data_IF_718737071930
#
_entry.id   IF_718737071930
#
_cell.length_a   1.000
_cell.length_b   1.000
_cell.length_c   1.000
_cell.angle_alpha   90.00
_cell.angle_beta   90.00
_cell.angle_gamma   90.00
#
_symmetry.space_group_name_H-M   'P 1'
#
loop_
_entity.id
_entity.type
_entity.pdbx_description
1 polymer ?
#
# COMPACT_ATOMS: atom_id res chain seq x y z
N UNK A 1 -31.40 -22.18 23.65
CA UNK A 1 -31.09 -21.88 22.52
C UNK A 1 -30.06 -22.06 21.56
N UNK A 2 -30.20 -24.11 20.92
CA UNK A 2 -28.90 -24.45 20.19
C UNK A 2 -28.67 -23.76 19.52
N UNK A 3 -26.90 -22.91 19.08
CA UNK A 3 -26.35 -22.91 18.59
C UNK A 3 -26.12 -23.83 17.65
N UNK A 4 -26.71 -24.41 16.08
CA UNK A 4 -26.07 -25.18 15.34
C UNK A 4 -24.84 -26.05 15.13
N UNK A 5 -24.87 -27.06 15.71
CA UNK A 5 -23.24 -27.55 15.62
C UNK A 5 -23.26 -27.65 13.97
N UNK A 6 -22.39 -26.74 13.42
CA UNK A 6 -21.72 -27.03 12.09
C UNK A 6 -21.26 -28.34 12.52
N UNK A 7 -21.44 -29.30 12.17
CA UNK A 7 -20.76 -30.53 11.84
C UNK A 7 -19.76 -30.21 10.41
N UNK A 8 -18.74 -29.24 10.60
CA UNK A 8 -17.50 -28.84 9.90
C UNK A 8 -16.67 -29.81 9.64
N UNK A 9 -17.11 -30.53 8.05
CA UNK A 9 -16.49 -31.52 7.58
C UNK A 9 -14.98 -31.41 8.04
N UNK A 10 -13.74 -32.60 7.86
CA UNK A 10 -12.47 -32.91 8.45
C UNK A 10 -11.73 -31.57 7.32
N UNK A 11 -12.15 -31.48 6.12
CA UNK A 11 -11.12 -30.76 5.27
C UNK A 11 -11.32 -29.53 5.16
N UNK A 12 -13.07 -28.88 5.74
CA UNK A 12 -12.45 -27.61 5.79
C UNK A 12 -12.08 -26.84 7.07
N UNK A 13 -11.82 -27.79 8.62
CA UNK A 13 -10.96 -27.51 9.13
C UNK A 13 -9.22 -27.77 8.91
N UNK A 14 -9.19 -28.63 8.12
CA UNK A 14 -7.63 -28.45 7.68
C UNK A 14 -7.48 -27.50 6.44
N UNK A 15 -8.30 -27.10 5.90
CA UNK A 15 -8.25 -25.90 4.51
C UNK A 15 -7.92 -24.19 5.29
N UNK A 16 -9.01 -24.12 6.76
CA UNK A 16 -8.85 -23.01 7.30
C UNK A 16 -7.47 -22.64 8.27
N UNK A 17 -6.98 -23.88 8.64
CA UNK A 17 -5.75 -23.77 9.27
C UNK A 17 -4.50 -23.53 8.24
N UNK A 18 -4.34 -24.30 6.90
CA UNK A 18 -3.46 -23.63 5.90
C UNK A 18 -3.41 -22.60 5.48
N UNK A 19 -5.01 -21.67 5.17
CA UNK A 19 -5.31 -20.57 5.07
C UNK A 19 -4.60 -19.19 6.07
N UNK A 20 -4.85 -19.91 7.17
CA UNK A 20 -4.49 -18.48 8.31
C UNK A 20 -2.87 -19.01 8.14
N UNK A 21 -2.13 -19.99 7.55
CA UNK A 21 0.08 -19.75 8.49
C UNK A 21 0.05 -19.11 6.92
N UNK A 22 -0.84 -19.52 5.67
CA UNK A 22 -0.38 -19.46 4.43
C UNK A 22 -0.43 -18.32 3.74
N UNK A 23 -1.66 -17.36 4.33
CA UNK A 23 -1.90 -15.55 3.59
C UNK A 23 -1.13 -14.95 4.62
N UNK A 24 -0.48 -14.67 6.00
CA UNK A 24 0.72 -13.95 5.25
C UNK A 24 2.35 -14.36 5.16
N UNK A 25 2.27 -15.52 4.56
CA UNK A 25 3.40 -15.96 4.33
C UNK A 25 3.34 -15.69 2.86
N UNK A 26 2.76 -16.05 2.18
CA UNK A 26 2.22 -15.56 0.81
C UNK A 26 2.16 -14.38 0.27
N UNK A 27 1.64 -13.06 1.18
CA UNK A 27 1.94 -11.89 0.65
C UNK A 27 2.96 -10.57 1.47
N UNK A 28 3.87 -11.49 2.67
CA UNK A 28 4.75 -10.70 3.01
C UNK A 28 6.10 -11.41 2.44
N UNK A 29 6.44 -12.56 2.34
CA UNK A 29 7.21 -13.04 1.82
C UNK A 29 7.70 -13.16 0.04
N UNK A 30 6.28 -13.27 -0.14
CA UNK A 30 6.11 -13.57 -1.97
C UNK A 30 5.86 -12.58 -2.36
N UNK A 31 4.73 -12.11 -2.55
CA UNK A 31 3.90 -10.79 -2.86
C UNK A 31 4.82 -9.38 -2.87
N UNK A 32 4.87 -9.07 -1.73
CA UNK A 32 5.38 -7.65 -1.31
C UNK A 32 6.63 -7.52 -1.69
N UNK A 33 8.17 -8.61 -2.29
CA UNK A 33 9.41 -7.89 -2.58
C UNK A 33 8.92 -7.64 -4.03
N UNK A 34 7.58 -8.08 -4.65
CA UNK A 34 7.52 -7.93 -6.07
C UNK A 34 7.00 -6.29 -6.15
N UNK A 35 6.21 -6.39 -5.55
CA UNK A 35 5.20 -4.82 -4.99
C UNK A 35 6.04 -3.86 -4.89
N UNK A 36 7.37 -4.38 -3.95
CA UNK A 36 8.58 -2.92 -3.19
C UNK A 36 9.16 -2.48 -4.67
N UNK A 37 9.53 -3.74 -5.47
CA UNK A 37 10.20 -3.39 -6.53
C UNK A 37 9.63 -3.17 -7.93
N UNK A 38 8.35 -3.10 -7.82
CA UNK A 38 7.58 -2.46 -8.63
C UNK A 38 7.59 -0.93 -8.46
N UNK A 39 7.29 -0.24 -7.06
CA UNK A 39 6.90 1.12 -6.75
C UNK A 39 8.70 1.55 -6.75
N UNK A 40 10.24 0.66 -6.22
CA UNK A 40 10.87 1.18 -6.98
C UNK A 40 10.91 1.79 -8.14
N UNK A 41 11.12 1.21 -8.72
CA UNK A 41 11.35 1.29 -10.29
C UNK A 41 10.59 2.61 -10.95
N UNK A 42 9.59 2.30 -10.51
CA UNK A 42 8.59 3.72 -10.85
C UNK A 42 9.15 4.52 -10.09
N UNK A 43 9.64 4.68 -9.29
CA UNK A 43 10.13 5.94 -8.36
C UNK A 43 10.94 6.42 -9.24
N UNK A 44 12.35 5.45 -9.17
CA UNK A 44 13.60 5.79 -10.04
C UNK A 44 12.83 6.33 -11.41
N UNK A 45 12.15 6.06 -12.48
CA UNK A 45 11.46 6.24 -14.22
C UNK A 45 11.33 8.07 -13.64
N UNK A 46 10.35 8.20 -12.42
CA UNK A 46 9.86 9.98 -12.26
C UNK A 46 11.14 10.33 -11.94
N UNK A 47 11.75 9.97 -10.95
CA UNK A 47 13.28 11.04 -10.85
C UNK A 47 14.06 10.95 -12.30
N UNK A 48 13.88 10.12 -13.46
CA UNK A 48 14.55 10.54 -14.15
C UNK A 48 14.25 10.95 -15.24
N UNK A 49 12.29 11.20 -15.37
CA UNK A 49 11.65 12.08 -15.95
C UNK A 49 11.85 13.81 -15.54
N UNK A 50 11.89 13.33 -14.02
CA UNK A 50 12.13 14.93 -13.73
C UNK A 50 13.22 15.60 -14.11
N UNK A 51 14.42 14.72 -14.02
CA UNK A 51 15.47 15.01 -14.07
C UNK A 51 15.83 15.94 -15.56
N UNK A 52 15.37 14.45 -16.56
CA UNK A 52 14.95 15.75 -17.96
C UNK A 52 14.01 16.36 -18.76
N UNK A 53 13.15 16.88 -17.91
CA UNK A 53 12.35 17.89 -17.71
C UNK A 53 12.86 19.11 -16.75
N UNK A 54 13.85 19.31 -15.46
CA UNK A 54 14.50 20.09 -15.20
C UNK A 54 15.98 20.27 -16.41
N UNK A 55 16.33 19.53 -16.51
CA UNK A 55 18.10 19.36 -17.36
C UNK A 55 17.56 20.06 -19.14
N UNK A 56 16.30 20.13 -19.57
CA UNK A 56 15.70 20.85 -20.74
C UNK A 56 16.13 22.17 -20.16
N UNK A 57 16.96 22.98 -18.81
CA UNK A 57 17.03 24.14 -18.55
C UNK A 57 18.71 24.32 -18.38
N UNK A 58 19.56 22.90 -18.39
CA UNK A 58 20.87 22.96 -18.20
C UNK A 58 21.17 21.83 -19.48
N UNK A 59 21.67 22.26 -20.48
CA UNK A 59 22.57 21.08 -21.08
C UNK A 59 23.94 20.83 -20.49
N UNK A 60 24.24 19.27 -19.97
CA UNK A 60 25.36 18.69 -20.53
C UNK A 60 24.98 17.33 -19.31
N UNK A 61 25.69 16.23 -19.44
CA UNK A 61 26.38 15.41 -19.05
C UNK A 61 24.90 13.94 -18.29
N UNK A 62 24.22 13.33 -19.05
CA UNK A 62 23.80 12.17 -18.32
C UNK A 62 24.30 11.27 -18.41
N UNK A 63 25.65 11.03 -17.86
CA UNK A 63 26.48 9.75 -18.15
C UNK A 63 26.19 9.21 -17.08
N UNK A 64 26.03 9.55 -15.64
CA UNK A 64 26.17 9.36 -14.68
C UNK A 64 24.84 9.92 -14.04
N UNK A 65 23.78 9.42 -13.17
CA UNK A 65 22.78 9.74 -12.77
C UNK A 65 23.18 9.68 -11.35
N UNK A 66 24.07 10.57 -10.68
CA UNK A 66 24.94 10.54 -9.21
C UNK A 66 22.93 10.67 -8.76
N UNK A 67 22.50 9.92 -8.60
CA UNK A 67 20.96 9.96 -7.63
C UNK A 67 21.12 10.75 -5.77
N UNK A 68 22.58 10.32 -5.67
CA UNK A 68 23.06 10.90 -4.56
C UNK A 68 22.66 12.65 -4.07
N UNK A 69 23.54 13.35 -5.07
CA UNK A 69 22.88 14.76 -5.08
C UNK A 69 21.51 14.71 -5.60
N UNK A 70 20.35 15.08 -4.61
CA UNK A 70 19.13 15.54 -4.79
C UNK A 70 19.68 16.90 -5.90
N UNK A 71 19.67 17.13 -6.97
CA UNK A 71 19.45 18.04 -8.04
C UNK A 71 18.54 19.04 -7.49
N UNK A 72 18.87 20.66 -7.14
CA UNK A 72 17.76 21.56 -7.25
C UNK A 72 16.66 21.33 -7.93
N UNK A 73 15.57 20.75 -8.28
CA UNK A 73 14.71 20.84 -8.81
C UNK A 73 13.58 22.45 -8.63
N UNK A 74 13.74 23.34 -9.77
CA UNK A 74 12.92 24.01 -9.98
C UNK A 74 11.41 24.07 -9.31
N UNK A 75 11.10 24.90 -8.56
CA UNK A 75 9.88 25.26 -7.81
C UNK A 75 8.91 24.95 -9.03
N UNK A 76 9.32 25.47 -10.35
CA UNK A 76 8.14 25.53 -11.37
C UNK A 76 8.09 23.72 -12.02
N UNK A 77 9.33 23.19 -12.58
CA UNK A 77 9.07 21.76 -12.80
C UNK A 77 8.15 20.77 -11.48
N UNK A 78 8.44 20.88 -10.07
CA UNK A 78 7.80 20.32 -9.45
C UNK A 78 6.10 20.43 -9.07
N UNK A 79 6.16 22.11 -9.46
CA UNK A 79 4.12 22.30 -9.06
C UNK A 79 3.74 22.13 -10.31
N UNK A 80 4.39 21.71 -11.45
CA UNK A 80 3.55 21.49 -12.76
C UNK A 80 3.12 20.19 -13.13
N UNK A 81 4.48 19.39 -12.72
CA UNK A 81 3.88 17.89 -12.89
C UNK A 81 3.16 17.41 -11.37
N UNK A 82 3.04 18.14 -10.37
CA UNK A 82 2.28 17.58 -9.47
C UNK A 82 1.09 18.11 -9.80
N UNK A 83 0.77 19.16 -10.30
CA UNK A 83 -0.75 19.80 -10.56
C UNK A 83 -0.72 18.82 -11.93
N UNK A 84 -0.50 18.06 -12.43
CA UNK A 84 -0.83 17.19 -13.85
C UNK A 84 -1.21 16.02 -13.26
N UNK A 85 -0.78 15.70 -12.23
CA UNK A 85 -0.54 14.75 -11.34
C UNK A 85 -2.07 14.44 -10.94
N UNK A 86 -2.44 15.67 -9.87
CA UNK A 86 -3.62 15.99 -9.41
C UNK A 86 -4.91 16.15 -10.16
N UNK A 87 -4.52 16.89 -11.19
CA UNK A 87 -6.13 16.75 -12.01
C UNK A 87 -6.29 15.60 -12.76
N UNK A 88 -5.23 14.81 -12.75
CA UNK A 88 -5.28 13.15 -13.39
C UNK A 88 -6.29 12.28 -12.47
N UNK A 89 -5.81 12.57 -11.24
CA UNK A 89 -6.15 11.68 -10.17
C UNK A 89 -8.04 12.36 -10.23
N UNK A 90 -8.00 13.60 -9.56
CA UNK A 90 -9.30 14.21 -9.70
C UNK A 90 -10.45 13.79 -11.29
N UNK A 91 -9.96 13.56 -12.26
CA UNK A 91 -10.49 12.89 -13.27
C UNK A 91 -10.82 11.19 -13.08
N UNK A 92 -9.76 10.92 -12.01
CA UNK A 92 -9.78 9.25 -11.90
C UNK A 92 -11.48 9.14 -10.87
N UNK A 93 -10.84 10.09 -9.97
CA UNK A 93 -12.23 10.44 -8.95
C UNK A 93 -13.79 10.40 -9.49
N UNK A 94 -13.32 11.64 -10.21
CA UNK A 94 -15.32 11.69 -10.70
C UNK A 94 -15.61 11.10 -12.04
N UNK A 95 -14.67 10.34 -12.66
CA UNK A 95 -15.17 9.01 -13.58
C UNK A 95 -15.66 7.47 -12.87
N UNK A 96 -15.09 7.30 -11.70
CA UNK A 96 -15.02 5.87 -11.46
C UNK A 96 -16.54 5.56 -11.36
N UNK A 97 -17.67 6.01 -11.11
CA UNK A 97 -19.07 5.29 -11.68
C UNK A 97 -19.27 5.43 -12.80
N UNK A 98 -18.55 5.89 -13.72
CA UNK A 98 -18.51 5.75 -15.62
C UNK A 98 -17.93 4.74 -16.11
N UNK A 99 -16.76 4.08 -15.16
CA UNK A 99 -16.03 3.20 -15.25
C UNK A 99 -16.08 2.35 -15.11
N UNK A 100 -16.97 2.27 -13.91
CA UNK A 100 -17.75 1.03 -13.38
C UNK A 100 -18.88 0.49 -14.18
N UNK A 101 -19.23 1.34 -14.58
CA UNK A 101 -20.74 0.77 -15.22
C UNK A 101 -20.29 0.85 -16.52
N UNK A 102 -19.26 1.09 -17.19
CA UNK A 102 -18.75 0.70 -18.43
C UNK A 102 -17.79 -0.74 -18.47
N UNK A 103 -17.28 -0.76 -17.46
CA UNK A 103 -16.73 -2.00 -17.50
C UNK A 103 -17.72 -3.33 -17.17
N UNK A 104 -18.54 -3.31 -16.13
CA UNK A 104 -19.43 -4.16 -16.16
C UNK A 104 -20.49 -4.76 -17.48
N UNK A 105 -20.68 -3.95 -17.95
CA UNK A 105 -21.24 -3.99 -19.90
C UNK A 105 -20.30 -4.86 -20.76
N UNK A 106 -18.82 -4.74 -20.33
CA UNK A 106 -18.27 -5.41 -20.94
C UNK A 106 -17.67 -6.88 -21.20
N UNK A 107 -17.60 -7.84 -22.05
CA UNK A 107 -16.87 -9.37 -21.58
C UNK A 107 -15.50 -9.57 -21.11
N UNK A 108 -15.53 -10.69 -20.05
CA UNK A 108 -14.93 -10.64 -18.93
C UNK A 108 -13.24 -10.20 -19.66
N UNK A 109 -13.18 -10.76 -20.95
CA UNK A 109 -11.32 -10.95 -21.30
C UNK A 109 -11.31 -9.17 -21.49
N UNK A 110 -12.13 -8.71 -21.96
CA UNK A 110 -11.18 -7.32 -22.21
C UNK A 110 -11.95 -6.56 -20.92
N UNK A 111 -12.91 -6.52 -20.25
CA UNK A 111 -13.19 -6.41 -19.04
C UNK A 111 -11.60 -6.59 -17.76
N UNK A 112 -11.23 -7.41 -17.80
CA UNK A 112 -9.79 -7.37 -17.12
C UNK A 112 -8.92 -6.72 -17.69
N UNK A 113 -9.06 -6.48 -18.97
CA UNK A 113 -7.61 -5.98 -19.91
C UNK A 113 -7.82 -4.89 -19.31
N UNK A 114 -8.76 -3.61 -19.92
CA UNK A 114 -9.20 -2.73 -19.29
C UNK A 114 -8.91 -2.68 -18.06
N UNK A 115 -9.29 -3.31 -17.19
CA UNK A 115 -9.08 -3.04 -15.70
C UNK A 115 -7.53 -3.17 -14.84
N UNK A 116 -6.89 -3.74 -15.69
CA UNK A 116 -5.49 -4.03 -15.65
C UNK A 116 -4.56 -2.61 -16.16
N UNK A 117 -5.23 -1.98 -17.32
CA UNK A 117 -4.93 -0.60 -17.83
C UNK A 117 -5.11 0.51 -16.63
N UNK A 118 -6.14 0.13 -15.65
CA UNK A 118 -6.72 1.29 -14.88
C UNK A 118 -5.86 1.27 -13.93
N UNK A 119 -5.31 -0.14 -13.41
CA UNK A 119 -5.09 -0.46 -12.23
C UNK A 119 -3.40 0.33 -12.25
N UNK A 120 -2.32 -0.04 -13.20
CA UNK A 120 -1.20 0.35 -13.85
C UNK A 120 -1.34 1.96 -14.50
N UNK A 121 -2.29 2.94 -14.77
CA UNK A 121 -2.41 4.02 -15.00
C UNK A 121 -2.57 4.76 -13.41
N UNK A 122 -3.20 4.44 -12.14
CA UNK A 122 -3.59 4.71 -11.24
C UNK A 122 -1.74 4.80 -10.68
N UNK A 123 -1.50 3.66 -10.64
CA UNK A 123 -0.37 3.49 -9.58
C UNK A 123 0.78 4.14 -10.19
N UNK A 124 0.92 4.68 -11.08
CA UNK A 124 1.94 5.21 -11.88
C UNK A 124 1.88 6.91 -11.71
N UNK A 125 0.29 7.07 -11.60
CA UNK A 125 0.11 8.38 -11.09
C UNK A 125 0.45 8.69 -9.71
N UNK A 126 -0.14 7.74 -8.88
CA UNK A 126 0.34 8.02 -7.36
C UNK A 126 2.01 7.47 -7.14
N UNK A 127 2.60 7.25 -7.85
CA UNK A 127 3.99 6.98 -7.80
C UNK A 127 4.55 8.50 -8.18
N UNK A 128 3.71 9.24 -9.14
CA UNK A 128 4.40 10.37 -9.65
C UNK A 128 4.05 11.42 -8.45
N UNK A 129 2.81 11.25 -7.61
CA UNK A 129 2.45 12.33 -6.96
C UNK A 129 3.43 11.81 -5.53
N UNK A 130 3.80 10.67 -5.24
CA UNK A 130 4.50 10.66 -3.84
C UNK A 130 5.99 10.69 -4.11
N UNK A 131 6.58 10.32 -5.10
CA UNK A 131 7.82 11.00 -5.63
C UNK A 131 7.75 12.66 -5.35
N UNK A 132 7.03 13.40 -6.21
CA UNK A 132 7.19 14.88 -5.94
C UNK A 132 6.86 15.50 -4.86
N UNK A 133 6.08 14.92 -3.75
CA UNK A 133 5.28 15.32 -2.22
C UNK A 133 6.92 15.01 -2.09
N UNK A 134 7.53 13.60 -1.71
CA UNK A 134 8.99 13.17 -1.28
C UNK A 134 9.76 14.70 -1.48
N UNK A 135 10.19 14.58 -2.53
CA UNK A 135 11.04 15.71 -2.90
C UNK A 135 10.71 17.54 -2.49
N UNK A 136 9.57 17.65 -2.38
CA UNK A 136 8.96 18.75 -2.08
C UNK A 136 9.58 18.76 -0.63
N UNK A 137 8.76 18.23 0.22
CA UNK A 137 9.59 18.27 1.15
C UNK A 137 10.94 18.49 1.71
N UNK A 138 11.84 17.15 1.11
CA UNK A 138 13.15 17.30 0.63
C UNK A 138 13.90 18.27 0.41
N UNK A 139 13.70 19.16 -0.38
CA UNK A 139 13.98 20.67 -0.38
C UNK A 139 13.56 21.49 0.36
N UNK A 140 12.68 21.58 0.52
CA UNK A 140 11.98 22.93 1.41
C UNK A 140 12.09 22.56 2.89
N UNK A 141 12.45 21.46 3.27
CA UNK A 141 12.68 21.45 5.01
C UNK A 141 13.84 21.34 5.46
N UNK A 142 14.34 21.31 6.85
CA UNK A 142 15.70 21.48 7.22
C UNK A 142 15.65 20.08 7.99
N UNK A 143 16.74 19.07 6.97
CA UNK A 143 17.18 17.95 7.49
C UNK A 143 17.61 17.83 9.09
N UNK A 144 17.44 18.70 9.89
CA UNK A 144 17.70 18.63 11.25
C UNK A 144 16.89 17.03 11.61
N UNK A 145 17.33 16.39 11.98
CA UNK A 145 16.73 15.35 12.58
C UNK A 145 15.72 15.16 13.72
N UNK A 146 15.71 16.51 14.35
CA UNK A 146 14.32 17.23 15.72
C UNK A 146 13.46 17.67 14.76
N UNK A 147 13.92 17.92 13.83
CA UNK A 147 12.81 18.80 12.46
C UNK A 147 11.81 17.70 12.41
N UNK A 148 12.53 17.09 11.41
CA UNK A 148 11.96 15.70 10.86
C UNK A 148 11.20 15.03 11.50
N UNK A 149 11.49 14.16 12.72
CA UNK A 149 10.90 13.30 14.05
C UNK A 149 9.97 14.50 14.16
N UNK A 150 10.12 15.37 14.65
CA UNK A 150 8.69 16.32 15.37
C UNK A 150 7.66 16.42 13.77
N UNK A 151 8.16 17.31 12.65
CA UNK A 151 6.76 16.82 12.00
C UNK A 151 6.32 15.73 11.34
N UNK A 152 6.75 14.34 11.79
CA UNK A 152 6.24 13.53 11.29
C UNK A 152 5.37 13.05 12.36
N UNK A 153 5.72 13.58 13.92
CA UNK A 153 4.66 13.28 14.59
C UNK A 153 3.59 13.84 15.14
N UNK A 154 4.11 15.08 14.54
CA UNK A 154 2.33 15.98 13.91
C UNK A 154 1.88 15.68 13.00
N UNK A 155 1.97 15.18 12.13
CA UNK A 155 1.63 14.81 10.90
C UNK A 155 0.75 13.17 11.01
N UNK A 156 0.96 12.21 12.61
CA UNK A 156 0.35 10.96 13.17
C UNK A 156 -0.62 11.87 13.59
N UNK A 157 -0.06 12.70 15.12
CA UNK A 157 -1.09 13.56 15.36
C UNK A 157 -2.49 13.85 14.39
N UNK A 158 -1.92 15.02 13.42
CA UNK A 158 -3.15 15.33 13.02
C UNK A 158 -3.78 14.54 11.96
N UNK A 159 -3.11 13.63 11.09
CA UNK A 159 -4.03 12.08 10.80
C UNK A 159 -4.88 11.80 11.83
N UNK A 160 -4.55 11.56 13.29
CA UNK A 160 -5.69 11.16 14.13
C UNK A 160 -6.84 12.36 14.18
N UNK A 161 -6.48 13.27 14.92
CA UNK A 161 -7.41 14.62 14.43
C UNK A 161 -8.29 14.57 13.32
N UNK A 162 -8.60 13.91 12.36
CA UNK A 162 -8.76 14.38 10.94
C UNK A 162 -9.69 13.18 10.47
N UNK A 163 -9.02 12.07 11.07
CA UNK A 163 -9.25 10.58 10.37
C UNK A 163 -10.32 9.53 11.96
N UNK A 164 -9.37 9.88 12.74
CA UNK A 164 -9.95 9.21 14.31
C UNK A 164 -9.04 8.08 14.32
N UNK A 165 -8.09 7.71 13.07
CA UNK A 165 -7.60 6.41 13.31
C UNK A 165 -6.26 6.37 12.56
N UNK A 166 -5.44 5.48 12.65
CA UNK A 166 -3.89 5.76 11.87
C UNK A 166 -3.66 4.65 10.78
N UNK A 167 -4.95 3.50 10.59
CA UNK A 167 -4.84 2.92 9.79
C UNK A 167 -4.67 3.06 7.51
N UNK A 168 -4.55 4.26 7.69
CA UNK A 168 -4.08 5.00 6.18
C UNK A 168 -2.71 5.06 6.17
N UNK A 169 -2.12 5.22 7.48
CA UNK A 169 -0.02 4.74 7.08
C UNK A 169 0.64 3.56 7.25
N UNK A 170 -0.85 2.35 7.30
CA UNK A 170 -0.46 1.21 6.66
C UNK A 170 -0.67 0.50 5.33
N UNK A 171 0.29 -0.12 4.69
CA UNK A 171 0.32 -0.40 3.78
C UNK A 171 0.33 -2.18 3.40
N UNK A 172 0.94 -2.53 2.32
CA UNK A 172 1.25 -4.05 2.40
C UNK A 172 2.69 -3.77 3.23
N UNK A 173 2.29 -4.97 3.78
CA UNK A 173 2.07 -6.35 3.50
C UNK A 173 0.98 -6.60 4.24
N UNK A 174 0.36 -5.56 5.02
CA UNK A 174 -0.99 -5.79 6.18
C UNK A 174 -2.08 -5.62 5.35
N UNK A 175 -2.02 -4.90 4.34
CA UNK A 175 -3.24 -4.76 3.66
C UNK A 175 -2.91 -4.99 2.15
N UNK A 176 -3.92 -5.83 1.54
CA UNK A 176 -3.61 -6.86 0.40
C UNK A 176 -4.48 -6.93 -0.46
N UNK A 177 -4.81 -6.25 -1.92
CA UNK A 177 -6.05 -6.08 -2.27
C UNK A 177 -6.01 -7.71 -3.24
N UNK A 178 -7.56 -7.44 -3.49
CA UNK A 178 -7.56 -8.55 -4.76
C UNK A 178 -8.31 -7.83 -6.31
N UNK A 179 -7.61 -7.97 -7.57
CA UNK A 179 -7.96 -7.26 -8.49
C UNK A 179 -9.68 -7.95 -8.62
N UNK A 180 -10.58 -6.94 -8.55
CA UNK A 180 -11.90 -6.85 -8.52
C UNK A 180 -12.31 -5.14 -9.05
N UNK A 181 -13.56 -5.24 -9.88
CA UNK A 181 -13.79 -4.52 -10.28
C UNK A 181 -14.43 -3.41 -9.16
N UNK A 182 -15.11 -3.91 -8.00
CA UNK A 182 -15.80 -3.33 -6.74
C UNK A 182 -14.75 -2.64 -6.10
N UNK A 183 -13.45 -3.78 -6.05
CA UNK A 183 -12.60 -2.80 -5.06
C UNK A 183 -11.61 -1.95 -5.80
N UNK A 184 -11.33 -1.75 -6.66
CA UNK A 184 -10.25 -0.97 -7.71
C UNK A 184 -10.97 0.30 -8.41
N UNK A 185 -12.34 0.04 -8.56
CA UNK A 185 -13.03 1.35 -9.15
C UNK A 185 -13.68 2.16 -8.03
N UNK A 186 -14.01 2.02 -6.92
CA UNK A 186 -14.75 2.87 -6.29
C UNK A 186 -13.90 2.94 -4.67
N UNK A 187 -13.57 4.04 -4.48
CA UNK A 187 -12.90 4.67 -3.57
C UNK A 187 -13.81 5.27 -2.54
N UNK A 188 -13.68 4.55 -1.50
CA UNK A 188 -14.72 4.64 -0.12
C UNK A 188 -14.08 5.87 0.58
N UNK A 189 -14.88 6.51 1.24
CA UNK A 189 -14.62 7.13 2.53
C UNK A 189 -15.81 7.02 3.10
N UNK A 190 -15.60 7.49 4.24
CA UNK A 190 -16.84 7.22 5.70
C UNK A 190 -17.45 8.68 5.62
N UNK A 191 -17.35 9.56 4.67
CA UNK A 191 -17.92 10.70 5.29
C UNK A 191 -19.53 11.03 4.11
N UNK A 192 -20.09 10.01 4.07
CA UNK A 192 -21.13 9.49 3.24
C UNK A 192 -22.38 10.47 4.38
N UNK A 193 -22.91 10.95 4.20
CA UNK A 193 -24.20 11.94 4.24
C UNK A 193 -24.72 10.93 3.29
N UNK A 194 -26.16 10.27 3.57
CA UNK A 194 -27.20 9.54 2.52
C UNK A 194 -27.75 10.54 1.32
N UNK A 195 -27.67 12.15 1.52
CA UNK A 195 -28.05 13.30 1.01
C UNK A 195 -27.80 13.66 0.14
N UNK A 196 -25.85 12.92 -0.18
CA UNK A 196 -25.22 13.97 -1.49
C UNK A 196 -25.45 13.63 -2.85
N UNK A 197 -25.37 14.05 -3.67
CA UNK A 197 -25.15 13.91 -5.22
C UNK A 197 -23.62 12.99 -5.28
N UNK A 198 -23.95 11.58 -6.39
CA UNK A 198 -22.40 10.61 -6.02
C UNK A 198 -21.01 12.00 -6.28
N UNK A 199 -21.32 12.91 -7.69
CA UNK A 199 -20.15 13.49 -7.73
C UNK A 199 -19.62 14.48 -6.73
N UNK A 200 -20.20 14.67 -6.04
CA UNK A 200 -19.85 15.72 -4.49
C UNK A 200 -19.32 14.98 -4.11
N UNK A 201 -19.69 13.68 -3.55
CA UNK A 201 -18.51 12.51 -2.70
C UNK A 201 -17.60 11.99 -3.26
N UNK A 202 -17.35 11.74 -4.40
CA UNK A 202 -15.97 11.88 -5.01
C UNK A 202 -15.01 12.75 -4.74
N UNK A 203 -15.47 13.84 -5.19
CA UNK A 203 -15.18 15.16 -5.02
C UNK A 203 -14.25 15.32 -3.18
N UNK A 204 -15.33 15.30 -2.88
CA UNK A 204 -14.75 15.28 -1.18
C UNK A 204 -13.77 14.39 -0.78
N UNK A 205 -14.11 13.17 -1.50
CA UNK A 205 -13.22 11.83 -1.09
C UNK A 205 -11.69 12.11 -1.25
N UNK A 206 -11.79 12.57 -2.83
CA UNK A 206 -10.64 13.20 -3.45
C UNK A 206 -9.92 14.24 -2.47
N UNK A 207 -10.25 15.35 -2.22
CA UNK A 207 -10.28 16.35 -1.66
C UNK A 207 -9.32 16.10 -0.18
N UNK A 208 -10.49 15.14 0.70
CA UNK A 208 -9.96 14.94 1.87
C UNK A 208 -8.79 13.63 1.37
N UNK A 209 -8.71 12.71 0.96
CA UNK A 209 -7.87 11.72 0.58
C UNK A 209 -6.35 12.36 0.15
N UNK A 210 -6.82 12.63 -1.17
CA UNK A 210 -5.53 13.05 -2.01
C UNK A 210 -4.51 14.36 -1.24
N UNK A 211 -5.54 14.98 -1.02
CA UNK A 211 -4.98 16.53 -0.55
C UNK A 211 -4.02 16.71 1.06
N UNK A 212 -5.34 15.97 1.36
CA UNK A 212 -5.29 15.83 3.01
C UNK A 212 -4.14 14.78 3.71
N UNK A 213 -5.00 13.57 3.58
CA UNK A 213 -4.48 12.35 4.12
C UNK A 213 -3.37 11.72 3.78
N UNK A 214 -3.19 11.79 2.23
CA UNK A 214 -1.97 11.62 1.31
C UNK A 214 -0.38 12.20 1.93
N UNK A 215 -0.96 13.18 2.02
CA UNK A 215 0.31 14.72 1.98
C UNK A 215 0.68 14.27 3.61
N UNK A 216 -0.17 14.18 4.67
CA UNK A 216 0.41 13.92 5.88
C UNK A 216 1.02 12.40 6.19
N UNK A 217 0.68 11.52 5.68
CA UNK A 217 1.30 10.09 5.51
C UNK A 217 2.91 10.31 5.06
N UNK A 218 2.67 11.07 3.56
CA UNK A 218 4.11 10.86 3.46
C UNK A 218 5.12 11.74 3.61
N UNK A 219 4.81 12.79 4.56
CA UNK A 219 5.27 13.56 5.72
C UNK A 219 5.63 12.69 7.00
N UNK A 220 4.83 11.62 7.58
CA UNK A 220 5.15 10.84 8.56
C UNK A 220 6.45 9.78 8.37
N UNK A 221 6.08 9.47 6.92
CA UNK A 221 6.98 8.06 5.93
C UNK A 221 8.62 8.41 5.83
N UNK A 222 8.61 9.87 5.33
CA UNK A 222 9.82 10.63 5.14
C UNK A 222 10.71 10.99 6.41
N UNK A 223 9.98 11.29 7.42
CA UNK A 223 10.34 11.66 8.47
C UNK A 223 11.44 10.40 9.17
N UNK A 224 10.42 9.04 9.25
CA UNK A 224 11.04 7.76 9.53
C UNK A 224 12.18 7.44 8.75
N UNK A 225 11.87 7.32 7.64
CA UNK A 225 12.91 6.99 6.67
C UNK A 225 14.00 7.69 6.64
N UNK A 226 14.37 8.81 6.66
CA UNK A 226 15.43 9.80 7.17
C UNK A 226 16.41 9.48 8.65
N UNK A 227 15.52 9.27 9.56
CA UNK A 227 15.86 8.80 10.63
C UNK A 227 16.45 7.81 10.07
N UNK A 228 16.27 6.81 10.03
CA UNK A 228 16.78 5.11 9.87
C UNK A 228 17.96 5.72 8.74
N UNK A 229 17.76 5.79 7.98
CA UNK A 229 19.00 6.11 6.75
C UNK A 229 20.38 6.59 7.48
N UNK A 230 19.65 7.78 8.32
CA UNK A 230 21.11 8.14 9.45
C UNK A 230 22.29 7.46 10.71
N UNK A 231 20.66 6.74 11.08
CA UNK A 231 20.97 6.34 12.40
C UNK A 231 21.21 4.36 12.10
N UNK A 232 20.68 3.86 11.31
CA UNK A 232 20.33 2.55 10.79
C UNK A 232 21.94 1.80 10.27
N UNK A 233 22.78 1.86 10.61
CA UNK A 233 24.26 1.37 10.09
C UNK A 233 24.07 2.15 8.58
N UNK A 234 24.59 3.83 8.84
CA UNK A 234 24.47 4.66 7.61
C UNK A 234 26.03 4.00 6.43
N UNK A 235 26.91 3.52 6.93
CA UNK A 235 28.13 3.11 6.14
C UNK A 235 27.85 1.36 5.75
N UNK A 236 26.94 0.52 6.24
CA UNK A 236 26.80 -1.18 5.85
C UNK A 236 25.64 -0.87 5.43
N UNK A 237 25.05 -1.09 4.04
CA UNK A 237 23.45 -0.91 3.41
C UNK A 237 23.25 -2.49 3.35
N UNK A 238 24.00 -3.26 3.38
CA UNK A 238 23.39 -4.97 3.40
C UNK A 238 22.56 -5.13 4.88
N UNK A 239 24.09 -4.75 5.71
CA UNK A 239 23.61 -4.81 7.16
C UNK A 239 22.17 -4.08 7.44
N UNK A 240 22.44 -2.66 7.26
CA UNK A 240 21.23 -1.66 7.03
C UNK A 240 19.75 -2.70 6.67
N UNK A 241 19.48 -2.87 5.77
CA UNK A 241 18.60 -4.32 5.07
C UNK A 241 18.47 -4.99 5.61
N UNK A 242 19.42 -5.92 6.17
CA UNK A 242 18.93 -7.06 6.57
C UNK A 242 18.84 -6.53 7.81
N UNK A 243 19.04 -6.13 8.57
CA UNK A 243 18.28 -5.90 10.27
C UNK A 243 16.84 -5.10 9.80
N UNK A 244 16.73 -4.11 8.92
CA UNK A 244 15.34 -3.83 8.58
C UNK A 244 14.38 -4.74 8.55
N UNK A 245 14.96 -5.95 7.64
CA UNK A 245 13.84 -6.82 7.30
C UNK A 245 13.68 -7.47 8.76
N UNK A 246 14.51 -8.39 9.29
CA UNK A 246 14.48 -8.59 10.54
C UNK A 246 13.66 -7.87 11.77
N UNK A 247 13.61 -7.25 11.65
CA UNK A 247 12.91 -6.19 12.82
C UNK A 247 11.31 -6.14 12.24
N UNK A 248 11.32 -6.01 10.89
CA UNK A 248 10.11 -6.05 10.29
C UNK A 248 9.53 -7.34 10.06
N UNK A 249 9.43 -8.25 10.37
CA UNK A 249 9.44 -9.22 9.89
C UNK A 249 9.07 -9.77 11.41
N UNK A 250 10.00 -9.35 12.22
CA UNK A 250 9.41 -10.13 13.56
C UNK A 250 8.32 -8.78 14.42
N UNK A 251 8.01 -8.30 13.68
CA UNK A 251 6.66 -7.37 14.03
C UNK A 251 5.43 -7.78 13.49
N UNK A 252 5.80 -7.97 12.15
CA UNK A 252 4.50 -8.25 11.17
C UNK A 252 3.68 -9.57 11.44
N UNK A 253 4.68 -10.97 11.45
CA UNK A 253 3.74 -11.86 11.47
C UNK A 253 3.17 -11.87 13.38
N UNK A 254 3.77 -11.79 13.68
CA UNK A 254 2.65 -11.72 15.67
C UNK A 254 1.38 -11.14 15.24
N UNK A 255 1.93 -9.59 14.48
CA UNK A 255 0.91 -8.59 14.14
C UNK A 255 -0.18 -9.61 13.60
N UNK A 256 0.45 -10.23 12.56
CA UNK A 256 -1.07 -10.74 11.63
C UNK A 256 -1.38 -12.32 12.31
N UNK A 257 -0.64 -13.02 13.07
CA UNK A 257 -1.33 -14.12 13.23
C UNK A 257 -2.24 -14.22 14.75
N UNK A 258 -2.10 -12.76 15.53
CA UNK A 258 -2.78 -12.81 16.84
C UNK A 258 -3.26 -11.44 16.59
N UNK A 259 -4.47 -11.12 15.60
CA UNK A 259 -4.98 -10.43 15.14
C UNK A 259 -6.53 -10.27 15.82
N UNK A 260 -6.46 -11.40 16.03
CA UNK A 260 -8.16 -11.67 16.79
C UNK A 260 -8.10 -11.96 17.87
N UNK A 261 -7.12 -12.28 18.63
CA UNK A 261 -6.40 -12.38 20.23
C UNK A 261 -6.43 -10.43 20.26
N UNK A 262 -5.78 -10.01 19.98
CA UNK A 262 -5.52 -8.61 19.99
C UNK A 262 -6.75 -7.36 20.41
N UNK A 263 -8.24 -8.02 19.18
CA UNK A 263 -9.64 -7.76 19.39
C UNK A 263 -9.95 -8.24 20.72
N UNK A 264 -9.75 -9.58 20.43
CA UNK A 264 -10.59 -10.05 22.05
C UNK A 264 -10.04 -9.34 23.06
N UNK A 265 -8.67 -9.05 22.65
CA UNK A 265 -8.23 -8.64 24.71
C UNK A 265 -8.89 -7.02 24.79
N UNK A 266 -9.28 -6.53 23.56
CA UNK A 266 -9.59 -5.53 23.71
C UNK A 266 -11.37 -5.19 24.63
N UNK A 267 -11.97 -6.27 23.70
CA UNK A 267 -13.09 -6.35 24.41
C UNK A 267 -13.39 -7.46 26.09
N UNK A 268 -12.23 -8.14 26.30
CA UNK A 268 -12.51 -8.77 27.03
C UNK A 268 -11.58 -7.65 28.54
N UNK A 269 -10.68 -6.69 28.73
CA UNK A 269 -10.26 -5.87 29.00
C UNK A 269 -10.67 -4.38 28.79
N UNK A 270 -11.65 -3.94 29.72
CA UNK A 270 -12.01 -2.69 29.82
C UNK A 270 -10.94 -2.26 30.67
N UNK A 271 -9.97 -2.41 30.29
CA UNK A 271 -8.41 -2.17 30.87
C UNK A 271 -7.80 -0.51 31.24
N UNK A 272 -8.77 0.35 30.79
CA UNK A 272 -8.90 1.75 30.85
C UNK A 272 -9.88 2.43 31.18
N UNK A 273 -11.21 1.79 32.08
CA UNK A 273 -12.54 3.02 31.35
C UNK A 273 -12.44 4.25 31.09
N UNK A 274 -11.48 4.99 31.88
CA UNK A 274 -11.29 6.17 31.65
C UNK A 274 -10.95 6.51 30.28
N UNK A 275 -9.75 5.80 29.49
CA UNK A 275 -8.98 6.07 27.97
C UNK A 275 -9.99 5.16 27.30
N UNK A 276 -10.33 4.06 27.35
CA UNK A 276 -11.41 3.58 26.53
C UNK A 276 -12.78 4.45 26.25
N UNK A 277 -12.83 4.97 27.27
CA UNK A 277 -14.41 5.99 27.43
C UNK A 277 -13.89 7.22 26.45
N UNK A 278 -12.67 7.85 26.79
CA UNK A 278 -12.29 9.33 25.83
C UNK A 278 -11.79 8.71 24.41
N UNK A 279 -11.24 7.93 24.74
CA UNK A 279 -10.42 7.32 23.25
C UNK A 279 -10.84 5.62 22.62
N UNK A 280 -11.49 5.70 22.28
CA UNK A 280 -12.39 4.22 21.98
C UNK A 280 -11.34 3.44 20.55
N UNK A 281 -11.08 4.68 20.27
CA UNK A 281 -10.03 4.20 18.85
C UNK A 281 -8.46 4.04 19.33
N UNK A 282 -8.18 4.21 20.86
CA UNK A 282 -6.90 4.58 21.40
C UNK A 282 -5.59 3.02 20.85
N UNK A 283 -6.96 1.87 21.41
CA UNK A 283 -5.69 0.66 21.65
C UNK A 283 -5.24 0.18 19.93
N UNK A 284 -6.40 0.63 18.76
CA UNK A 284 -6.13 0.23 17.24
C UNK A 284 -5.37 1.10 17.34
N UNK A 285 -4.98 2.37 17.32
CA UNK A 285 -3.99 3.25 16.82
C UNK A 285 -2.54 2.72 17.16
N UNK A 286 -2.49 2.42 18.64
CA UNK A 286 -1.68 1.70 19.59
C UNK A 286 -0.47 0.72 17.89
N UNK A 287 -1.62 -0.47 17.95
CA UNK A 287 -1.34 -1.51 16.78
C UNK A 287 -1.04 -1.67 15.92
N UNK A 288 -1.92 0.50 15.31
CA UNK A 288 -1.93 0.63 13.69
C UNK A 288 -0.09 1.06 13.55
N UNK A 289 0.15 1.97 15.26
CA UNK A 289 1.42 2.50 14.74
C UNK A 289 2.83 1.54 14.80
N UNK A 290 2.47 0.53 15.54
CA UNK A 290 3.33 -0.84 15.47
C UNK A 290 3.15 -1.49 13.87
N UNK A 291 2.19 -1.54 13.32
CA UNK A 291 1.90 -1.83 12.60
C UNK A 291 2.70 -0.96 10.64
N UNK A 292 2.97 0.14 11.49
CA UNK A 292 3.39 1.50 10.43
C UNK A 292 4.88 1.05 10.51
N UNK A 293 5.38 1.07 11.64
CA UNK A 293 6.79 0.80 12.12
C UNK A 293 7.37 -0.80 11.40
N UNK A 294 6.51 -2.33 11.63
CA UNK A 294 6.52 -2.74 10.36
C UNK A 294 6.75 -2.47 9.53
N UNK A 295 5.75 -1.71 8.57
CA UNK A 295 5.60 -1.71 7.06
C UNK A 295 7.32 -0.48 7.07
N UNK A 296 7.33 0.42 7.38
CA UNK A 296 8.69 0.83 7.28
C UNK A 296 9.64 0.47 7.33
N UNK A 297 9.75 -0.70 8.45
CA UNK A 297 11.26 -1.76 7.93
C UNK A 297 11.15 -2.59 7.18
N UNK A 298 10.32 -2.86 6.81
CA UNK A 298 10.21 -3.93 5.80
C UNK A 298 10.18 -2.91 4.22
N UNK A 299 9.36 -2.47 3.72
CA UNK A 299 9.59 -1.46 2.67
C UNK A 299 10.95 -1.23 2.69
N UNK A 300 11.77 -0.36 3.92
CA UNK A 300 13.22 0.08 3.37
C UNK A 300 14.30 -0.79 3.14
N UNK A 301 14.19 -1.89 3.83
CA UNK A 301 14.69 -3.36 3.84
C UNK A 301 14.88 -3.75 2.38
N UNK A 302 13.45 -3.66 1.82
CA UNK A 302 13.77 -4.41 0.26
C UNK A 302 14.27 -2.78 -0.81
N UNK A 303 13.73 -1.87 -0.10
CA UNK A 303 14.12 -0.66 -1.55
C UNK A 303 15.47 -0.13 -1.00
N UNK A 304 16.52 -0.85 0.21
CA UNK A 304 17.78 -0.66 0.26
C UNK A 304 18.39 -2.16 -0.54
N UNK A 305 17.67 -3.36 -0.80
CA UNK A 305 18.27 -4.08 -1.28
C UNK A 305 18.74 -4.10 -3.01
N UNK A 306 16.94 -3.31 -3.35
CA UNK A 306 16.79 -3.18 -4.79
C UNK A 306 18.16 -1.84 -5.15
N UNK A 307 18.16 -0.89 -4.30
CA UNK A 307 19.27 0.26 -4.70
C UNK A 307 20.50 -0.91 -4.98
N UNK A 308 20.86 -1.19 -3.80
CA UNK A 308 22.54 -2.09 -3.38
C UNK A 308 22.58 -2.83 -4.63
N UNK A 309 21.77 -3.64 -5.31
CA UNK A 309 21.66 -4.95 -6.31
C UNK A 309 21.31 -4.68 -7.90
N UNK A 310 20.04 -3.72 -7.88
CA UNK A 310 19.92 -3.36 -9.45
C UNK A 310 20.25 -2.13 -10.10
N UNK A 311 21.20 -1.66 -9.25
CA UNK A 311 22.25 -0.32 -10.04
C UNK A 311 23.44 -1.00 -10.41
N UNK A 312 23.95 -2.27 -10.16
CA UNK A 312 24.55 -2.88 -11.25
C UNK A 312 24.35 -3.03 -12.60
N UNK A 313 23.37 -3.25 -13.35
CA UNK A 313 22.83 -2.47 -14.73
C UNK A 313 23.13 -1.76 -15.09
N UNK A 314 24.24 -1.29 -16.45
CA UNK A 314 24.65 -0.19 -17.16
C UNK A 314 23.90 0.34 -18.07
N UNK A 315 22.55 -0.13 -18.15
CA UNK A 315 21.46 0.80 -18.72
C UNK A 315 20.21 0.74 -17.65
N UNK A 316 20.62 1.67 -16.88
CA UNK A 316 19.58 2.33 -15.65
C UNK A 316 18.60 2.18 -15.88
N UNK A 317 18.09 3.25 -16.84
CA UNK A 317 16.26 3.82 -17.96
C UNK A 317 15.84 2.18 -18.16
N UNK A 318 16.23 1.33 -18.87
CA UNK A 318 16.27 0.31 -19.47
C UNK A 318 15.48 -0.57 -18.64
N UNK A 319 16.66 -1.21 -17.58
CA UNK A 319 16.24 -2.02 -16.45
C UNK A 319 15.09 -1.53 -15.95
N UNK A 320 15.21 -0.45 -15.15
CA UNK A 320 13.79 0.59 -14.01
C UNK A 320 12.44 0.03 -15.16
N UNK A 321 12.93 0.47 -16.34
CA UNK A 321 11.44 0.29 -17.15
C UNK A 321 11.20 -1.16 -17.41
N UNK A 322 11.92 -1.92 -18.06
CA UNK A 322 11.58 -3.33 -17.72
C UNK A 322 10.84 -3.93 -16.57
N UNK A 323 12.03 -3.78 -15.30
CA UNK A 323 11.27 -4.41 -13.90
C UNK A 323 10.10 -3.83 -13.52
N UNK A 324 9.51 -2.63 -13.86
CA UNK A 324 8.50 -1.78 -13.57
C UNK A 324 8.08 -2.90 -13.98
N UNK A 325 7.31 -3.20 -15.61
CA UNK A 325 6.41 -3.47 -16.44
C UNK A 325 6.02 -5.34 -15.86
N UNK A 326 7.62 -5.98 -16.07
CA UNK A 326 7.54 -7.35 -15.76
C UNK A 326 7.25 -6.95 -13.64
N UNK A 327 7.00 -6.43 -12.76
CA UNK A 327 6.80 -6.46 -11.61
C UNK A 327 5.21 -6.71 -11.61
N UNK A 328 5.02 -5.35 -12.48
CA UNK A 328 3.06 -5.14 -12.89
C UNK A 328 2.82 -6.41 -13.66
N UNK A 329 3.48 -6.80 -13.94
CA UNK A 329 2.57 -8.49 -15.34
C UNK A 329 2.59 -9.69 -14.10
N UNK A 330 3.70 -9.84 -13.49
CA UNK A 330 3.53 -10.51 -12.26
C UNK A 330 2.59 -10.42 -11.18
N UNK A 331 2.39 -9.16 -10.58
CA UNK A 331 1.18 -9.07 -9.77
C UNK A 331 -0.12 -8.62 -10.63
N UNK A 332 -0.17 -8.64 -11.84
CA UNK A 332 -1.60 -8.43 -12.37
C UNK A 332 -1.87 -10.39 -12.88
N UNK A 333 -0.65 -11.24 -13.13
CA UNK A 333 -1.38 -12.76 -12.80
C UNK A 333 -1.64 -13.15 -11.69
N UNK A 334 -1.23 -12.70 -10.54
CA UNK A 334 -1.15 -12.82 -9.19
C UNK A 334 -2.59 -12.44 -8.96
N UNK A 335 -3.07 -11.53 -9.49
CA UNK A 335 -4.06 -10.46 -8.84
C UNK A 335 -4.55 -10.20 -8.31
N UNK A 336 -3.10 -9.35 -7.78
CA UNK A 336 -3.23 -8.45 -6.74
C UNK A 336 -2.21 -7.23 -7.11
N UNK A 337 -2.75 -6.86 -8.11
CA UNK A 337 -1.75 -5.33 -8.87
C UNK A 337 -2.30 -4.41 -8.24
N UNK A 338 -3.90 -4.77 -7.98
CA UNK A 338 -4.34 -3.41 -7.03
C UNK A 338 -3.63 -2.79 -5.67
N UNK A 339 -2.81 -3.59 -5.29
CA UNK A 339 -2.47 -3.61 -4.14
C UNK A 339 -1.49 -2.56 -4.01
N UNK A 340 -0.31 -1.97 -5.61
CA UNK A 340 0.30 -0.72 -5.57
C UNK A 340 -0.38 0.40 -5.40
N UNK A 341 -1.77 0.22 -5.18
CA UNK A 341 -2.56 1.57 -5.27
C UNK A 341 -3.00 2.21 -3.75
N UNK A 342 -3.55 3.42 -4.00
CA UNK A 342 -2.96 4.06 -2.29
C UNK A 342 -4.59 4.19 -1.72
N UNK A 343 -5.27 4.35 -1.80
CA UNK A 343 -6.70 3.81 -0.54
C UNK A 343 -7.26 2.64 -1.27
N UNK A 344 -7.34 1.64 -1.18
CA UNK A 344 -7.61 0.29 -1.04
C UNK A 344 -8.81 0.36 -0.28
N UNK A 345 -10.28 -0.05 -1.13
CA UNK A 345 -11.65 -0.74 -0.25
C UNK A 345 -11.14 -1.85 0.47
N UNK A 346 -12.12 -2.16 1.54
CA UNK A 346 -12.26 -2.88 2.85
C UNK A 346 -12.71 -4.48 1.92
N UNK A 347 -11.83 -5.02 1.72
CA UNK A 347 -12.04 -6.62 1.86
C UNK A 347 -12.89 -7.57 2.97
N UNK A 348 -13.53 -7.94 2.44
CA UNK A 348 -14.09 -8.46 3.63
C UNK A 348 -13.88 -10.07 3.48
N UNK A 349 -13.40 -10.24 5.27
CA UNK A 349 -12.75 -11.62 5.44
C UNK A 349 -14.07 -13.06 5.45
N UNK A 350 -14.44 -13.37 4.82
CA UNK A 350 -15.03 -14.47 5.53
C UNK A 350 -14.70 -15.34 6.47
N UNK A 351 -13.70 -15.64 6.57
CA UNK A 351 -13.50 -16.51 7.72
C UNK A 351 -12.79 -15.85 9.03
N UNK A 352 -13.26 -14.28 9.06
CA UNK A 352 -12.32 -13.26 10.07
C UNK A 352 -11.07 -14.10 10.86
N UNK A 353 -10.48 -14.20 9.84
CA UNK A 353 -9.44 -14.62 10.48
C UNK A 353 -8.24 -13.16 10.83
N UNK A 354 -8.65 -12.36 10.15
CA UNK A 354 -7.84 -11.18 10.34
C UNK A 354 -8.19 -9.82 9.75
N UNK A 355 -9.42 -9.65 11.12
CA UNK A 355 -10.60 -8.41 10.96
C UNK A 355 -10.03 -6.99 11.28
N UNK A 356 -8.91 -6.97 11.28
CA UNK A 356 -8.29 -5.31 11.12
C UNK A 356 -7.91 -5.24 10.00
N UNK A 357 -6.67 -6.28 9.58
CA UNK A 357 -5.87 -5.93 8.06
C UNK A 357 -6.54 -7.12 7.53
N UNK A 358 -7.81 -7.43 6.66
CA UNK A 358 -7.93 -8.52 5.86
C UNK A 358 -7.11 -8.88 4.79
N UNK A 359 -6.09 -9.76 5.22
CA UNK A 359 -5.26 -10.40 4.18
C UNK A 359 -6.07 -11.41 3.71
N UNK A 360 -7.05 -11.47 2.85
CA UNK A 360 -7.82 -12.77 2.31
C UNK A 360 -7.56 -12.75 0.76
N UNK A 361 -6.48 -12.58 0.34
CA UNK A 361 -5.93 -12.51 -1.12
C UNK A 361 -6.19 -14.20 -0.96
N UNK A 362 -5.42 -15.08 -0.61
CA UNK A 362 -5.21 -16.22 -0.91
C UNK A 362 -6.56 -17.14 -1.09
N UNK A 363 -7.65 -16.84 0.25
CA UNK A 363 -9.13 -17.38 0.13
C UNK A 363 -9.70 -16.96 -1.32
N UNK A 364 -9.74 -15.84 -1.60
CA UNK A 364 -10.74 -15.09 -2.63
C UNK A 364 -9.78 -16.13 -4.22
N UNK A 365 -8.62 -16.11 -4.43
CA UNK A 365 -7.96 -16.70 -5.26
C UNK A 365 -8.38 -18.10 -5.56
N UNK A 366 -8.27 -18.83 -4.29
CA UNK A 366 -8.47 -20.62 -4.19
C UNK A 366 -10.22 -20.56 -4.61
N UNK A 367 -11.21 -19.76 -3.92
CA UNK A 367 -12.77 -20.09 -3.92
C UNK A 367 -13.02 -19.40 -5.48
N UNK A 368 -12.29 -18.63 -6.14
CA UNK A 368 -12.42 -18.40 -7.29
C UNK A 368 -11.73 -19.04 -8.50
N UNK A 369 -10.92 -19.73 -8.43
CA UNK A 369 -9.98 -20.96 -9.32
C UNK A 369 -10.38 -22.26 -7.89
N UNK A 370 -11.64 -23.21 -8.02
CA UNK A 370 -11.38 -24.54 -7.25
C UNK A 370 -10.23 -25.23 -7.98
N UNK A 371 -9.66 -25.02 -9.25
CA UNK A 371 -8.85 -26.45 -9.86
C UNK A 371 -7.86 -26.44 -9.34
N UNK A 372 -7.48 -25.16 -8.65
CA UNK A 372 -6.00 -24.85 -7.57
C UNK A 372 -6.30 -25.37 -6.17
N UNK A 373 -7.76 -25.23 -5.76
CA UNK A 373 -8.04 -25.78 -4.57
C UNK A 373 -7.64 -27.41 -4.01
N UNK A 374 -6.38 -27.59 -4.09
CA UNK A 374 -5.92 -29.38 -3.69
C UNK A 374 -6.54 -30.05 -2.77
N UNK A 375 -7.04 -28.65 -1.71
CA UNK A 375 -7.58 -29.21 0.13
C UNK A 375 -8.77 -29.33 -0.32
N UNK A 376 -9.55 -29.19 -1.52
CA UNK A 376 -11.14 -29.26 -1.30
C UNK A 376 -11.26 -30.87 -2.05
N UNK A 377 -12.13 -31.76 -1.59
CA UNK A 377 -11.69 -33.23 -1.68
C UNK A 377 -12.67 -33.45 -2.90
N UNK A 378 -12.42 -34.25 -3.57
CA UNK A 378 -13.36 -34.22 -5.14
C UNK A 378 -14.53 -35.12 -4.96
N UNK A 379 -15.24 -35.06 -3.98
CA UNK A 379 -16.57 -35.46 -3.40
C UNK A 379 -17.64 -34.92 -4.00
N UNK A 380 -18.06 -33.58 -4.49
CA UNK A 380 -18.80 -32.90 -4.74
C UNK A 380 -19.36 -32.70 -6.02
N UNK A 381 -17.78 -32.70 -6.98
CA UNK A 381 -18.36 -33.13 -8.35
C UNK A 381 -19.23 -33.71 -9.01
N UNK A 382 -19.26 -34.98 -8.63
CA UNK A 382 -20.34 -35.95 -9.02
C UNK A 382 -21.67 -35.86 -8.77
N UNK A 383 -22.09 -34.39 -8.55
CA UNK A 383 -23.95 -34.59 -8.27
C UNK A 383 -24.07 -33.22 -8.61
N UNK A 384 -23.85 -32.58 -9.75
CA UNK A 384 -24.21 -31.53 -10.85
C UNK A 384 -23.97 -31.26 -11.85
#
# INVERSE_FOLDING_TARGET
EDVPEFNQEPNSQRRRIFLFFAQPIVSGLLVLPILVLFWQCGWNLTLIVLNRLNSFASALHLKKIDLEEYADYSRRSLLIVYTIAQICLLMFYLAQDFLFNFLNGRHWFLRNILLKLHILGLASIYIIQWVILWTFWDQYTPHECYFELTLSFSSIFALIVFTGHLSDLICAPFLMSYDSIEYCLQFGCPLLTRQMKQWKINLLNYILYEIVISNLTIIAWRGFYHFLDKHLYPDNFAMSAGLCLIIGYVLYFPLMYFQTYFEDLHLKYEFWTFVSINFPQFYRNIRHLLAFVSCLFIWRGFWLLYDTYIYIFEEYYQTSLMLFLISFLVLAFLQTSSSTNGPLSNITDEYNFFPLYPNCYLSIVLERYPHLDWLRSPIIERNR
#
